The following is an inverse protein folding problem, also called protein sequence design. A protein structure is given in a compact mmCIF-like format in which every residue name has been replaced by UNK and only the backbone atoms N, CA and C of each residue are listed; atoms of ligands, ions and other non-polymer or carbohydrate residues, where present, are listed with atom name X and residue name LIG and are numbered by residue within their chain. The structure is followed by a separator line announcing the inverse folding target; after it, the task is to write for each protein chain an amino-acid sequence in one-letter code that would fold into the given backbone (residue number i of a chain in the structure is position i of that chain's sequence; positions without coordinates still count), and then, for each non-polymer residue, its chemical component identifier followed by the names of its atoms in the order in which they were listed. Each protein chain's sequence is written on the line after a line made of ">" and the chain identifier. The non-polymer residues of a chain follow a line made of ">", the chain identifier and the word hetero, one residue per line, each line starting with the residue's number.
data_IF_061484528256
#
_entry.id   IF_061484528256
#
_cell.length_a   1.000
_cell.length_b   1.000
_cell.length_c   1.000
_cell.angle_alpha   90.00
_cell.angle_beta   90.00
_cell.angle_gamma   90.00
#
_symmetry.space_group_name_H-M   'P 1'
#
loop_
_entity.id
_entity.type
_entity.pdbx_description
1 polymer ?
#
# COMPACT_ATOMS: atom_id res chain seq x y z
N UNK A 1 -10.32 21.54 -11.09
CA UNK A 1 -9.57 21.84 -12.04
C UNK A 1 -8.51 20.46 -11.55
N UNK A 2 -8.90 19.43 -12.56
CA UNK A 2 -8.86 18.01 -12.52
C UNK A 2 -7.14 17.81 -12.90
N UNK A 3 -6.29 18.56 -13.16
CA UNK A 3 -4.79 18.57 -13.07
C UNK A 3 -4.38 18.53 -12.20
N UNK A 4 -4.81 19.45 -11.15
CA UNK A 4 -4.31 19.29 -9.87
C UNK A 4 -4.80 18.01 -8.93
N UNK A 5 -5.36 17.46 -9.27
CA UNK A 5 -6.12 15.92 -8.63
C UNK A 5 -5.02 14.99 -8.98
N UNK A 6 -4.91 14.94 -10.86
CA UNK A 6 -3.65 13.99 -11.26
C UNK A 6 -2.53 14.21 -10.67
N UNK A 7 -1.54 15.56 -10.32
CA UNK A 7 -0.52 15.83 -9.89
C UNK A 7 -0.25 15.64 -8.38
N UNK A 8 -1.44 15.49 -7.51
CA UNK A 8 -1.48 15.18 -5.96
C UNK A 8 -1.71 13.36 -6.27
N UNK A 9 -1.95 12.83 -6.62
CA UNK A 9 -2.23 11.94 -6.85
C UNK A 9 -0.89 10.95 -7.36
N UNK A 10 -0.39 11.03 -8.56
CA UNK A 10 1.10 10.90 -8.92
C UNK A 10 2.09 11.07 -8.17
N UNK A 11 2.11 12.30 -7.21
CA UNK A 11 3.36 12.77 -6.43
C UNK A 11 3.28 12.11 -5.01
N UNK A 12 2.31 11.41 -4.62
CA UNK A 12 1.98 10.43 -3.12
C UNK A 12 2.00 9.44 -3.50
N UNK A 13 1.50 8.79 -4.82
CA UNK A 13 1.70 7.70 -5.39
C UNK A 13 3.19 6.87 -5.64
N UNK A 14 4.46 8.08 -6.34
CA UNK A 14 5.52 7.39 -6.14
C UNK A 14 6.09 7.61 -5.20
N UNK A 15 5.77 8.77 -4.21
CA UNK A 15 6.80 8.57 -3.20
C UNK A 15 6.76 7.76 -2.12
N UNK A 16 5.32 6.95 -1.83
CA UNK A 16 4.89 5.81 -1.38
C UNK A 16 5.35 4.54 -1.93
N UNK A 17 5.27 4.46 -2.91
CA UNK A 17 6.08 3.33 -3.49
C UNK A 17 7.49 2.95 -3.53
N UNK A 18 7.93 4.14 -3.19
CA UNK A 18 9.51 3.93 -2.78
C UNK A 18 10.06 4.15 -1.47
N UNK A 19 8.91 4.55 -0.22
CA UNK A 19 9.38 3.97 0.55
C UNK A 19 8.92 2.55 1.05
N UNK A 20 8.00 2.16 0.82
CA UNK A 20 7.30 0.60 0.92
C UNK A 20 8.43 -0.09 0.10
N UNK A 21 8.55 0.02 -1.20
CA UNK A 21 9.74 -0.59 -1.66
C UNK A 21 11.25 -1.08 -0.67
N UNK A 22 11.36 0.48 -0.45
CA UNK A 22 13.03 0.39 0.15
C UNK A 22 12.49 -0.36 1.84
N UNK A 23 11.57 -0.61 2.58
CA UNK A 23 11.32 -1.13 3.78
C UNK A 23 11.76 -2.45 3.83
N UNK A 24 10.44 -2.66 2.08
CA UNK A 24 10.51 -4.26 2.21
C UNK A 24 12.51 -5.06 1.51
N UNK A 25 12.69 -4.11 0.94
CA UNK A 25 14.16 -4.55 0.39
C UNK A 25 14.94 -4.58 1.43
N UNK A 26 15.15 -3.81 2.30
CA UNK A 26 16.05 -3.06 3.33
C UNK A 26 15.92 -4.75 4.38
N UNK A 27 14.56 -4.36 4.76
CA UNK A 27 13.53 -5.71 6.31
C UNK A 27 14.31 -6.95 5.32
N UNK A 28 13.74 -7.57 4.23
CA UNK A 28 14.60 -8.91 3.48
C UNK A 28 15.47 -9.12 3.56
N UNK A 29 17.10 -8.10 3.87
CA UNK A 29 18.28 -8.59 3.67
C UNK A 29 18.32 -8.34 5.17
N UNK A 30 17.73 -7.73 6.11
CA UNK A 30 18.45 -7.40 7.47
C UNK A 30 17.77 -9.09 8.19
N UNK A 31 16.33 -9.44 8.11
CA UNK A 31 16.42 -11.12 7.91
C UNK A 31 17.35 -12.34 7.88
N UNK A 32 17.26 -11.79 6.17
CA UNK A 32 18.51 -12.96 5.72
C UNK A 32 19.80 -12.87 6.51
N UNK A 33 20.01 -11.87 7.06
CA UNK A 33 21.40 -11.90 7.71
C UNK A 33 21.24 -11.98 8.75
N UNK A 34 20.55 -11.53 9.67
CA UNK A 34 20.61 -11.99 11.38
C UNK A 34 20.47 -14.12 11.30
N UNK A 35 19.90 -14.98 10.89
CA UNK A 35 19.85 -16.08 10.93
C UNK A 35 18.74 -16.95 9.52
N UNK A 36 19.68 -17.47 8.64
CA UNK A 36 18.98 -18.62 7.65
C UNK A 36 18.16 -19.11 7.90
N UNK A 37 18.11 -19.63 9.00
CA UNK A 37 16.89 -20.51 9.74
C UNK A 37 15.85 -20.12 9.68
N UNK A 38 15.83 -18.65 10.71
CA UNK A 38 14.83 -17.84 10.82
C UNK A 38 14.48 -16.96 9.96
N UNK A 39 14.93 -16.93 8.50
CA UNK A 39 14.17 -16.68 7.53
C UNK A 39 13.41 -17.54 6.58
N UNK A 40 14.20 -18.61 6.89
CA UNK A 40 13.09 -19.45 5.87
C UNK A 40 11.90 -19.87 6.77
N UNK A 41 11.79 -18.85 7.85
CA UNK A 41 10.95 -19.44 8.59
C UNK A 41 9.24 -18.46 8.69
N UNK A 42 10.11 -17.26 8.61
CA UNK A 42 9.76 -16.25 7.98
C UNK A 42 9.09 -16.22 6.16
N UNK A 43 9.78 -16.79 5.32
CA UNK A 43 9.52 -16.44 3.79
C UNK A 43 7.98 -17.75 4.03
N UNK A 44 7.81 -18.88 4.75
CA UNK A 44 6.98 -19.61 4.95
C UNK A 44 5.56 -18.73 5.12
N UNK A 45 5.92 -18.28 6.12
CA UNK A 45 5.09 -17.14 6.92
C UNK A 45 4.40 -16.20 5.98
N UNK A 46 5.19 -15.11 5.38
CA UNK A 46 4.64 -14.31 4.45
C UNK A 46 3.97 -15.19 3.37
N UNK A 47 4.45 -16.16 2.89
CA UNK A 47 3.29 -16.64 1.94
C UNK A 47 2.44 -17.16 1.94
N UNK A 48 2.22 -17.74 3.26
CA UNK A 48 1.00 -18.21 3.88
C UNK A 48 -0.40 -17.55 4.38
N UNK A 49 0.32 -16.59 5.29
CA UNK A 49 -0.47 -15.80 5.36
C UNK A 49 -0.88 -13.90 4.65
N UNK A 50 0.21 -14.11 4.09
CA UNK A 50 0.53 -12.81 3.34
C UNK A 50 -0.92 -13.24 1.73
N UNK A 51 -1.19 -14.82 1.54
CA UNK A 51 -2.07 -14.72 0.41
C UNK A 51 -3.45 -15.19 0.98
N UNK A 52 -3.66 -15.51 2.29
CA UNK A 52 -5.03 -15.41 3.05
C UNK A 52 -5.25 -14.19 3.31
N UNK A 53 -4.50 -13.19 3.64
CA UNK A 53 -4.87 -11.99 4.00
C UNK A 53 -4.85 -11.34 2.28
N UNK A 54 -4.22 -11.03 1.32
CA UNK A 54 -4.84 -10.40 0.16
C UNK A 54 -5.98 -11.15 -0.75
N UNK A 55 -6.14 -12.65 -0.55
CA UNK A 55 -7.69 -13.15 -0.50
C UNK A 55 -8.64 -12.52 -0.06
N UNK A 56 -8.36 -12.36 1.69
CA UNK A 56 -9.38 -11.44 2.53
C UNK A 56 -9.58 -10.07 2.05
N UNK A 57 -9.17 -9.25 1.91
CA UNK A 57 -8.54 -7.94 0.97
C UNK A 57 -9.71 -7.79 0.11
N UNK A 58 -9.29 -8.56 -1.19
CA UNK A 58 -9.74 -8.65 -2.23
C UNK A 58 -11.41 -8.92 -2.62
N UNK A 59 -11.91 -9.81 -1.32
CA UNK A 59 -13.40 -10.65 -1.38
C UNK A 59 -14.19 -9.47 -0.66
N UNK A 60 -13.62 -8.92 0.43
CA UNK A 60 -14.04 -7.94 1.56
C UNK A 60 -14.17 -6.63 0.34
N UNK A 61 -13.30 -6.22 0.13
CA UNK A 61 -13.50 -4.76 -0.67
C UNK A 61 -14.71 -5.09 -1.69
N UNK A 62 -14.37 -6.47 -2.46
CA UNK A 62 -15.29 -6.65 -3.53
C UNK A 62 -16.91 -6.53 -3.36
N UNK A 63 -17.21 -7.32 -2.25
CA UNK A 63 -18.27 -7.74 -1.70
C UNK A 63 -18.78 -6.09 -1.02
N UNK A 64 -18.10 -4.92 -0.21
CA UNK A 64 -18.76 -3.75 -0.37
C UNK A 64 -19.41 -3.13 -1.71
N UNK A 65 -18.26 -3.22 -2.81
CA UNK A 65 -18.53 -2.80 -3.94
C UNK A 65 -19.75 -3.28 -4.31
N UNK A 66 -20.05 -4.52 -4.70
CA UNK A 66 -21.08 -5.33 -4.86
C UNK A 66 -22.26 -4.92 -4.17
N UNK A 67 -22.30 -4.36 -2.93
CA UNK A 67 -23.70 -4.31 -1.87
C UNK A 67 -24.12 -3.10 -2.29
N UNK A 68 -22.73 -2.13 -2.58
CA UNK A 68 -23.28 -0.34 -2.76
C UNK A 68 -24.26 -0.64 -4.66
N UNK A 69 -23.21 -1.33 -5.00
CA UNK A 69 -24.11 -1.61 -6.82
C UNK A 69 -25.50 -1.92 -6.73
N UNK A 70 -25.83 -3.10 -5.82
CA UNK A 70 -27.12 -3.19 -5.52
C UNK A 70 -28.11 -2.55 -4.99
N UNK A 71 -27.62 -1.65 -3.92
CA UNK A 71 -28.23 -0.41 -3.61
C UNK A 71 -28.57 0.53 -4.82
N UNK A 72 -27.70 0.73 -5.30
CA UNK A 72 -28.06 1.53 -6.80
C UNK A 72 -28.51 1.53 -8.00
N UNK A 73 -28.35 -0.14 -8.32
CA UNK A 73 -29.22 -0.57 -9.46
C UNK A 73 -30.58 -1.22 -9.12
N UNK A 74 -30.58 -2.43 -8.55
CA UNK A 74 -31.71 -2.90 -8.23
C UNK A 74 -32.94 -2.47 -7.21
N UNK A 75 -32.30 -1.69 -6.14
CA UNK A 75 -33.06 -1.39 -5.32
C UNK A 75 -32.90 0.06 -5.74
N UNK A 76 -32.77 0.67 -7.00
CA UNK A 76 -32.87 2.21 -6.46
C UNK A 76 -32.72 3.03 -5.64
N UNK A 77 -32.11 2.50 -4.15
CA UNK A 77 -32.51 3.77 -3.60
C UNK A 77 -31.48 4.50 -3.29
N UNK A 78 -30.81 5.75 -4.31
CA UNK A 78 -29.67 6.65 -4.00
C UNK A 78 -29.91 7.65 -3.72
N UNK A 79 -29.40 8.24 -2.69
CA UNK A 79 -29.29 9.29 -1.77
C UNK A 79 -29.99 8.92 -0.70
N UNK A 80 -30.58 7.93 -0.24
CA UNK A 80 -30.83 7.07 1.00
C UNK A 80 -29.64 6.75 2.22
N UNK A 81 -30.66 7.31 3.47
CA UNK A 81 -28.95 6.72 4.31
C UNK A 81 -28.60 5.19 4.29
N UNK A 82 -29.04 4.16 3.37
CA UNK A 82 -28.81 2.94 3.30
C UNK A 82 -27.36 2.97 1.86
N UNK A 83 -28.28 4.04 1.32
CA UNK A 83 -26.74 4.12 0.20
C UNK A 83 -25.84 4.79 0.47
N UNK A 84 -26.40 6.03 2.10
CA UNK A 84 -24.89 6.66 2.30
C UNK A 84 -24.04 5.46 3.10
N UNK A 85 -24.40 5.07 4.01
CA UNK A 85 -23.78 3.73 4.48
C UNK A 85 -22.95 2.69 3.73
N UNK A 86 -23.43 2.20 2.21
CA UNK A 86 -22.64 1.29 1.68
C UNK A 86 -21.41 1.89 0.70
N UNK A 87 -21.76 3.37 0.54
CA UNK A 87 -21.10 4.26 0.01
C UNK A 87 -20.01 3.86 1.10
N UNK A 88 -19.95 4.21 2.58
CA UNK A 88 -19.16 4.39 3.30
C UNK A 88 -17.94 2.88 3.35
N UNK A 89 -19.10 1.66 3.35
CA UNK A 89 -18.54 0.81 3.21
C UNK A 89 -17.17 0.71 1.75
N UNK A 90 -17.89 0.75 0.23
CA UNK A 90 -16.74 0.87 -0.64
C UNK A 90 -15.51 1.93 -0.39
N UNK A 91 -16.10 2.80 0.08
CA UNK A 91 -14.40 3.67 0.65
C UNK A 91 -13.20 3.22 1.39
N UNK A 92 -13.66 1.98 2.27
CA UNK A 92 -12.98 1.61 3.12
C UNK A 92 -12.58 0.56 2.44
N UNK A 93 -13.11 -0.03 1.56
CA UNK A 93 -12.86 -1.51 0.87
C UNK A 93 -12.09 -0.87 -0.69
N UNK A 94 -11.75 0.41 -1.03
CA UNK A 94 -11.28 0.34 -2.04
C UNK A 94 -9.80 0.15 -2.04
N UNK A 95 -8.76 0.74 -0.96
CA UNK A 95 -7.25 0.20 -0.53
C UNK A 95 -7.23 -1.21 -0.26
N UNK A 96 -8.63 -1.79 -0.33
CA UNK A 96 -8.07 -3.29 0.37
C UNK A 96 -8.02 -3.98 -1.02
N UNK A 97 -9.24 -3.76 -1.71
CA UNK A 97 -9.60 -4.27 -3.09
C UNK A 97 -8.86 -3.87 -3.88
N UNK A 98 -8.11 -2.77 -4.32
CA UNK A 98 -7.32 -2.13 -5.49
C UNK A 98 -5.86 -1.82 -5.70
N UNK A 99 -5.26 -1.52 -4.01
CA UNK A 99 -4.06 -1.45 -3.63
C UNK A 99 -3.48 -2.43 -2.79
N UNK A 100 -3.99 -2.63 -1.84
CA UNK A 100 -3.28 -3.63 -0.57
C UNK A 100 -3.16 -5.32 -1.12
N UNK A 101 -4.32 -5.77 -1.46
CA UNK A 101 -4.28 -6.92 -2.14
C UNK A 101 -3.89 -7.60 -3.35
N UNK A 102 -3.54 -6.45 -4.24
CA UNK A 102 -3.00 -6.73 -5.63
C UNK A 102 -1.49 -6.54 -5.10
N UNK A 103 -1.10 -5.69 -4.37
CA UNK A 103 -0.28 -5.62 -3.56
C UNK A 103 0.90 -6.62 -2.74
N UNK A 104 0.31 -7.82 -2.56
CA UNK A 104 0.51 -9.26 -1.55
C UNK A 104 1.36 -9.77 -2.65
N UNK A 105 0.75 -10.14 -3.70
CA UNK A 105 1.41 -10.83 -4.53
C UNK A 105 3.22 -10.75 -5.13
N UNK A 106 3.38 -9.35 -5.57
CA UNK A 106 4.78 -8.85 -6.08
C UNK A 106 5.51 -9.13 -4.31
N UNK A 107 4.66 -8.84 -3.36
CA UNK A 107 5.75 -8.50 -1.88
C UNK A 107 6.07 -9.67 -1.67
N UNK A 108 5.64 -10.81 -1.94
CA UNK A 108 5.92 -12.16 -1.60
C UNK A 108 6.17 -13.00 -2.47
N UNK A 109 5.98 -12.46 -3.87
CA UNK A 109 7.50 -13.03 -4.38
C UNK A 109 8.48 -12.47 -4.58
N UNK A 110 8.48 -11.04 -4.54
CA UNK A 110 9.65 -10.30 -4.61
C UNK A 110 10.67 -10.96 -2.86
N UNK A 111 9.84 -11.09 -2.01
CA UNK A 111 11.30 -11.29 -0.76
C UNK A 111 11.16 -12.63 -1.00
N UNK A 112 10.20 -13.66 -0.97
CA UNK A 112 11.04 -15.35 -1.64
C UNK A 112 12.02 -14.91 -2.46
N UNK A 113 12.05 -14.62 -3.81
CA UNK A 113 13.19 -14.65 -4.92
C UNK A 113 14.36 -13.96 -4.44
N UNK A 114 14.33 -12.36 -4.06
CA UNK A 114 15.41 -12.01 -3.37
C UNK A 114 15.85 -12.68 -2.18
N UNK A 115 14.90 -12.93 -1.55
CA UNK A 115 15.40 -13.55 0.08
C UNK A 115 16.14 -14.49 -0.14
N UNK A 116 16.34 -15.77 -1.41
CA UNK A 116 17.06 -16.65 -1.44
C UNK A 116 18.77 -16.46 -2.08
N UNK A 117 18.70 -14.90 -2.39
CA UNK A 117 19.83 -14.48 -2.80
C UNK A 117 20.42 -13.49 -2.05
N UNK A 118 19.73 -12.73 -1.24
CA UNK A 118 20.23 -12.16 0.29
C UNK A 118 20.59 -13.54 1.61
N UNK A 119 19.95 -14.61 1.26
CA UNK A 119 20.48 -15.88 2.51
C UNK A 119 21.92 -16.58 1.68
N UNK A 120 22.29 -16.49 0.43
CA UNK A 120 23.18 -17.00 -0.01
C UNK A 120 24.35 -16.13 0.18
N UNK A 121 24.38 -14.80 0.09
CA UNK A 121 25.00 -13.51 0.50
C UNK A 121 25.37 -13.58 1.74
N UNK A 122 24.29 -13.95 3.06
CA UNK A 122 24.18 -14.16 4.32
C UNK A 122 25.31 -15.15 4.54
N UNK A 123 25.23 -15.95 4.16
CA UNK A 123 25.93 -17.56 4.76
C UNK A 123 27.72 -17.19 3.97
N UNK A 124 27.74 -16.51 3.05
CA UNK A 124 29.17 -16.81 2.39
C UNK A 124 30.05 -15.57 3.41
N UNK A 125 29.10 -14.38 3.76
CA UNK A 125 29.53 -13.29 4.88
C UNK A 125 29.92 -13.85 5.56
N UNK A 126 29.03 -14.63 6.34
CA UNK A 126 29.13 -15.17 7.77
C UNK A 126 30.01 -16.21 8.10
N UNK A 127 30.55 -16.80 7.49
CA UNK A 127 31.47 -17.89 7.35
C UNK A 127 33.17 -17.20 7.22
N UNK A 128 33.10 -15.78 6.68
CA UNK A 128 34.11 -14.82 6.55
C UNK A 128 34.53 -14.11 8.11
N UNK A 129 33.28 -13.53 8.85
CA UNK A 129 33.00 -12.54 9.55
C UNK A 129 31.83 -12.64 10.03
N UNK A 130 31.61 -12.97 11.01
CA UNK A 130 29.62 -13.21 11.98
C UNK A 130 30.31 -11.79 12.59
N UNK A 131 30.58 -10.76 12.92
CA UNK A 131 30.67 -9.50 13.51
C UNK A 131 30.58 -8.57 12.24
N UNK A 132 30.78 -9.08 11.28
CA UNK A 132 30.45 -8.02 10.14
C UNK A 132 29.00 -8.23 9.73
N UNK A 133 28.61 -9.71 9.77
CA UNK A 133 27.34 -10.05 9.20
C UNK A 133 26.23 -9.23 10.11
N UNK A 134 26.03 -9.74 11.71
CA UNK A 134 25.04 -9.21 12.20
C UNK A 134 25.53 -7.41 12.53
N UNK A 135 26.32 -6.75 12.24
CA UNK A 135 26.43 -5.62 12.17
C UNK A 135 25.65 -4.85 10.82
N UNK A 136 25.75 -5.52 9.53
CA UNK A 136 24.75 -5.30 8.55
C UNK A 136 23.45 -5.27 8.54
N UNK A 137 23.00 -6.76 9.63
CA UNK A 137 21.81 -6.94 9.74
C UNK A 137 21.25 -6.07 10.31
N UNK A 138 22.04 -5.33 11.45
CA UNK A 138 21.64 -4.06 12.77
C UNK A 138 21.15 -3.20 11.50
N UNK A 139 22.45 -2.94 10.97
CA UNK A 139 22.13 -1.44 10.20
C UNK A 139 20.71 -1.63 8.79
N UNK A 140 21.30 -2.67 7.79
CA UNK A 140 20.04 -3.50 7.40
C UNK A 140 18.24 -3.05 8.19
N UNK A 141 18.21 -3.68 8.98
CA UNK A 141 17.10 -3.41 10.08
C UNK A 141 17.01 -1.40 10.11
N UNK A 142 17.62 -0.82 11.00
CA UNK A 142 17.58 0.30 11.13
C UNK A 142 17.17 1.59 10.18
N UNK A 143 17.82 0.59 8.66
CA UNK A 143 17.17 1.51 7.53
C UNK A 143 15.91 1.13 7.31
N UNK A 144 15.64 -0.43 7.45
CA UNK A 144 14.39 -0.64 7.04
C UNK A 144 12.85 0.26 7.79
N UNK A 145 13.31 0.25 9.46
CA UNK A 145 12.45 0.44 10.66
C UNK A 145 12.66 2.32 9.95
N UNK A 146 13.57 2.88 9.72
CA UNK A 146 13.45 4.28 9.58
C UNK A 146 12.48 4.66 7.99
N UNK A 147 12.31 3.64 7.01
CA UNK A 147 11.46 4.01 5.85
C UNK A 147 9.88 3.28 6.41
N UNK A 148 9.67 2.40 6.67
CA UNK A 148 8.62 2.45 7.98
C UNK A 148 7.78 3.53 8.82
N UNK A 149 8.86 4.33 9.15
CA UNK A 149 8.62 5.05 10.08
C UNK A 149 8.42 6.42 9.19
N UNK A 150 9.13 6.41 8.27
CA UNK A 150 8.87 7.34 7.18
C UNK A 150 7.58 7.63 6.69
N UNK A 151 7.22 5.66 6.37
CA UNK A 151 6.12 6.11 5.25
C UNK A 151 4.89 6.34 6.14
N UNK A 152 4.37 5.74 7.17
CA UNK A 152 3.62 6.53 8.47
C UNK A 152 3.77 8.03 8.75
N UNK A 153 4.47 8.14 9.35
CA UNK A 153 4.55 9.50 9.81
C UNK A 153 4.87 11.09 8.68
N UNK A 154 5.61 10.27 8.20
CA UNK A 154 6.68 11.62 6.53
C UNK A 154 5.58 11.80 5.41
N UNK A 155 4.63 10.92 4.99
CA UNK A 155 3.80 11.07 4.48
C UNK A 155 2.27 11.60 4.38
N UNK A 156 2.07 11.40 5.57
CA UNK A 156 0.77 12.41 6.59
C UNK A 156 0.53 13.33 5.99
N UNK A 157 -0.78 13.73 5.11
CA UNK A 157 -1.05 15.02 4.59
C UNK A 157 -0.96 15.62 5.63
N UNK A 158 -0.47 17.12 5.83
CA UNK A 158 -0.53 17.98 7.07
C UNK A 158 -1.89 18.94 6.26
N UNK A 159 -2.18 19.54 7.41
CA UNK A 159 -3.85 20.08 7.09
C UNK A 159 -3.75 21.14 6.16
N UNK A 160 -4.50 20.78 5.72
CA UNK A 160 -4.99 21.73 4.00
C UNK A 160 -4.34 23.08 3.87
N UNK A 161 -3.08 23.61 3.31
CA UNK A 161 -3.21 25.14 2.69
C UNK A 161 -3.94 25.10 2.24
N UNK A 162 -4.92 27.06 2.68
CA UNK A 162 -6.23 27.23 1.40
C UNK A 162 -5.03 27.49 0.21
N UNK A 163 -6.43 26.05 -0.44
CA UNK A 163 -6.28 26.85 -1.84
C UNK A 163 -6.85 28.05 -2.37
N UNK A 164 -6.39 28.82 -3.61
CA UNK A 164 -6.35 29.91 -4.31
C UNK A 164 -8.19 29.86 -4.36
N UNK A 165 -8.70 31.13 -3.48
CA UNK A 165 -10.13 31.44 -3.44
C UNK A 165 -10.65 31.25 -5.27
N UNK A 166 -11.85 30.49 -5.21
CA UNK A 166 -12.63 30.52 -6.46
C UNK A 166 -12.76 31.31 -7.38
N UNK A 167 -12.63 31.97 -8.69
CA UNK A 167 -12.77 32.60 -9.51
C UNK A 167 -14.31 32.99 -9.60
N UNK A 168 -14.62 33.96 -9.30
CA UNK A 168 -16.49 34.15 -9.69
C UNK A 168 -16.73 33.69 -11.20
N UNK A 169 -17.70 32.48 -11.14
CA UNK A 169 -18.07 31.91 -12.00
C UNK A 169 -18.77 32.85 -12.98
N UNK A 170 -18.01 32.95 -14.55
CA UNK A 170 -18.41 33.36 -15.78
C UNK A 170 -19.87 32.86 -16.03
N UNK A 171 -20.57 33.64 -16.23
CA UNK A 171 -22.10 33.22 -16.62
C UNK A 171 -22.40 32.30 -17.76
N UNK A 172 -21.71 31.56 -18.34
CA UNK A 172 -21.59 30.78 -19.48
C UNK A 172 -22.41 29.33 -19.15
N UNK A 173 -22.11 28.92 -18.45
CA UNK A 173 -22.72 27.38 -18.12
C UNK A 173 -24.38 27.12 -17.67
N UNK A 174 -24.68 28.30 -17.97
CA UNK A 174 -26.81 27.92 -17.53
C UNK A 174 -27.08 27.44 -18.89
N UNK A 175 -26.58 28.00 -19.96
CA UNK A 175 -27.07 27.21 -21.48
C UNK A 175 -26.93 25.65 -21.54
N UNK A 176 -26.44 24.86 -21.50
CA UNK A 176 -25.86 23.51 -21.30
C UNK A 176 -27.11 22.40 -21.36
N UNK A 177 -28.14 22.97 -20.08
CA UNK A 177 -28.67 21.77 -19.22
C UNK A 177 -30.16 22.16 -19.93
N UNK A 178 -30.26 21.90 -21.62
CA UNK A 178 -31.91 21.94 -21.87
C UNK A 178 -31.43 21.04 -23.53
N UNK A 179 -30.84 19.96 -23.59
CA UNK A 179 -31.43 19.25 -24.41
C UNK A 179 -31.29 17.72 -24.12
#
# INVERSE_FOLDING_TARGET
>A
DSKKVVQICTEYAQKGMFNIFLSVFFGTLAFAFVDPYFFIGYLISIALFGLFQAIFMANGGGAWDNAKKIVEVELKEKGTELHAATVVGDTVGDPFKDTSSVAMNPVIKFTTLFGLLAVELAVSLAARTATLTHALAAAFFAVSVLFVWRSFYCMRIGGAQPGPRPEPAGAGAAAAFRR
#
